data_IF_951100552207
#
_entry.id   IF_951100552207
#
_cell.length_a   1.000
_cell.length_b   1.000
_cell.length_c   1.000
_cell.angle_alpha   90.00
_cell.angle_beta   90.00
_cell.angle_gamma   90.00
#
_symmetry.space_group_name_H-M   'P 1'
#
loop_
_entity.id
_entity.type
_entity.pdbx_description
1 polymer ?
#
# COMPACT_ATOMS: atom_id res chain seq x y z
N UNK A 1 15.16 0.59 29.54
CA UNK A 1 13.77 -0.18 29.02
C UNK A 1 14.70 -0.34 27.72
N UNK A 2 13.88 -1.08 26.57
CA UNK A 2 14.56 -1.05 24.84
C UNK A 2 13.01 -0.47 24.31
N UNK A 3 13.06 0.58 23.12
CA UNK A 3 11.70 0.87 22.65
C UNK A 3 11.78 0.15 20.89
N UNK A 4 10.60 -0.91 21.15
CA UNK A 4 10.45 -1.13 19.94
C UNK A 4 9.02 -0.57 19.17
N UNK A 5 8.80 -0.62 17.83
CA UNK A 5 7.91 0.67 17.24
C UNK A 5 7.56 -0.30 15.93
N UNK A 6 6.37 -0.79 16.24
CA UNK A 6 5.78 -0.91 14.63
C UNK A 6 4.75 -0.29 14.08
N UNK A 7 5.11 -0.15 12.62
CA UNK A 7 4.62 0.31 11.83
C UNK A 7 4.90 0.29 10.11
N UNK A 8 4.00 0.59 9.17
CA UNK A 8 4.22 0.26 7.86
C UNK A 8 5.21 1.03 7.34
N UNK A 9 5.82 2.11 7.41
CA UNK A 9 7.12 2.64 7.47
C UNK A 9 8.07 2.36 8.02
N UNK A 10 7.99 1.19 9.14
CA UNK A 10 9.25 0.58 9.35
C UNK A 10 10.04 -0.45 8.13
N UNK A 11 9.06 -0.26 7.13
CA UNK A 11 10.14 -1.34 5.73
C UNK A 11 10.71 -0.15 5.03
N UNK A 12 10.81 1.18 5.03
CA UNK A 12 11.44 2.04 5.11
C UNK A 12 12.64 2.08 5.30
N UNK A 13 13.76 1.93 4.58
CA UNK A 13 15.17 1.83 4.88
C UNK A 13 15.59 3.14 5.70
N UNK A 14 16.41 2.91 6.99
CA UNK A 14 16.34 4.05 7.84
C UNK A 14 15.67 4.66 9.03
N UNK A 15 14.45 4.41 8.23
CA UNK A 15 13.44 4.95 9.40
C UNK A 15 13.41 5.01 10.81
N UNK A 16 13.56 3.07 11.22
CA UNK A 16 14.28 3.06 12.51
C UNK A 16 14.89 4.05 12.98
N UNK A 17 16.21 3.99 12.20
CA UNK A 17 17.47 4.77 13.19
C UNK A 17 17.00 5.85 12.50
N UNK A 18 16.10 7.17 12.30
CA UNK A 18 15.26 8.29 12.14
C UNK A 18 14.91 8.47 13.40
N UNK A 19 14.15 7.73 13.70
CA UNK A 19 13.62 7.67 14.93
C UNK A 19 13.84 7.45 16.28
N UNK A 20 15.40 6.82 16.34
CA UNK A 20 16.27 6.55 17.34
C UNK A 20 16.09 5.77 18.36
N UNK A 21 15.18 4.82 17.35
CA UNK A 21 14.48 3.27 18.34
C UNK A 21 15.58 2.19 18.66
N UNK A 22 15.05 1.18 19.29
CA UNK A 22 16.19 0.16 19.42
C UNK A 22 15.73 -1.15 18.21
N UNK A 23 14.47 -1.06 18.33
CA UNK A 23 13.90 -1.85 17.21
C UNK A 23 12.88 -1.76 16.21
N UNK A 24 12.70 -1.80 14.95
CA UNK A 24 11.53 -1.13 14.06
C UNK A 24 10.70 -2.44 13.32
N UNK A 25 9.99 -2.58 13.17
CA UNK A 25 8.61 -3.83 13.00
C UNK A 25 7.84 -3.27 11.65
N UNK A 26 8.12 -3.88 10.53
CA UNK A 26 6.46 -3.48 9.29
C UNK A 26 5.68 -4.41 9.68
N UNK A 27 4.85 -3.11 10.10
CA UNK A 27 3.04 -3.77 10.15
C UNK A 27 2.37 -2.76 9.54
N UNK A 28 1.41 -3.30 9.11
CA UNK A 28 0.44 -1.87 8.52
C UNK A 28 -0.83 -3.34 8.31
N UNK A 29 -1.84 -2.22 7.61
CA UNK A 29 -3.22 -2.62 7.28
C UNK A 29 -3.60 -2.70 5.78
N UNK A 30 -2.41 -1.81 5.34
CA UNK A 30 -2.70 -2.07 3.57
C UNK A 30 -1.52 -3.00 3.60
N UNK A 31 -2.22 -3.68 1.80
CA UNK A 31 -1.44 -4.62 1.39
C UNK A 31 -0.23 -3.93 0.94
N UNK A 32 0.99 -4.93 0.48
CA UNK A 32 1.55 -4.58 -0.26
C UNK A 32 1.58 -4.84 -2.13
N UNK A 33 2.83 -4.65 -2.40
CA UNK A 33 2.53 -5.11 -3.94
C UNK A 33 2.39 -6.59 -4.54
N UNK A 34 2.86 -7.26 -3.60
CA UNK A 34 2.33 -8.84 -4.12
C UNK A 34 0.92 -9.34 -3.87
N UNK A 35 0.78 -8.67 -2.42
CA UNK A 35 -0.45 -9.24 -1.79
C UNK A 35 -1.35 -8.79 -2.42
N UNK A 36 -1.45 -7.74 -2.88
CA UNK A 36 -2.45 -6.83 -4.03
C UNK A 36 -2.11 -7.60 -5.59
N UNK A 37 -1.79 -7.96 -5.61
CA UNK A 37 -1.57 -8.85 -7.14
C UNK A 37 -1.95 -10.31 -6.59
N UNK A 38 -1.60 -11.04 -5.56
CA UNK A 38 -2.40 -12.35 -5.11
C UNK A 38 -3.86 -12.37 -4.78
N UNK A 39 -4.16 -10.98 -4.32
CA UNK A 39 -6.01 -10.67 -3.66
C UNK A 39 -6.40 -10.69 -5.45
N UNK A 40 -6.00 -9.94 -6.41
CA UNK A 40 -6.27 -9.45 -7.61
C UNK A 40 -6.25 -11.08 -8.79
N UNK A 41 -5.49 -11.87 -8.51
CA UNK A 41 -5.33 -13.33 -9.10
C UNK A 41 -6.67 -13.94 -8.67
N UNK A 42 -6.59 -13.98 -7.06
CA UNK A 42 -8.00 -15.15 -5.81
C UNK A 42 -8.77 -14.94 -6.04
N UNK A 43 -9.28 -13.34 -6.42
CA UNK A 43 -10.71 -13.08 -6.76
C UNK A 43 -11.22 -13.30 -8.35
N UNK A 44 -10.52 -13.91 -9.35
CA UNK A 44 -10.70 -13.49 -11.06
C UNK A 44 -11.11 -12.45 -11.02
N UNK A 45 -11.17 -11.36 -11.07
CA UNK A 45 -12.09 -10.38 -11.21
C UNK A 45 -11.52 -9.78 -12.74
N UNK A 46 -13.05 -9.50 -13.66
CA UNK A 46 -12.60 -8.99 -14.67
C UNK A 46 -12.16 -8.08 -15.39
N UNK A 47 -12.33 -7.05 -14.27
CA UNK A 47 -12.31 -5.36 -13.95
C UNK A 47 -12.04 -4.79 -12.63
N UNK A 48 -10.77 -4.76 -12.35
CA UNK A 48 -9.88 -3.94 -11.40
C UNK A 48 -9.97 -2.53 -11.29
N UNK A 49 -10.73 -2.13 -10.09
CA UNK A 49 -10.76 -0.45 -9.94
C UNK A 49 -9.76 -0.17 -9.15
N UNK A 50 -8.82 1.24 -9.06
CA UNK A 50 -8.40 1.36 -8.19
C UNK A 50 -8.29 2.77 -7.53
N UNK A 51 -8.17 2.84 -6.26
CA UNK A 51 -9.11 4.42 -5.53
C UNK A 51 -7.80 4.83 -4.77
N UNK A 52 -6.75 4.05 -4.77
CA UNK A 52 -5.96 5.56 -3.71
C UNK A 52 -4.72 4.22 -4.07
N UNK A 53 -3.20 4.77 -3.41
CA UNK A 53 -2.12 4.61 -3.38
C UNK A 53 -1.40 5.02 -4.83
N UNK A 54 -1.06 3.70 -5.23
CA UNK A 54 -0.10 4.27 -6.48
C UNK A 54 -0.81 3.76 -7.35
N UNK A 55 -1.89 4.21 -8.18
CA UNK A 55 -2.86 4.23 -8.93
C UNK A 55 -2.94 4.10 -10.20
N UNK A 56 -1.76 4.87 -10.70
CA UNK A 56 -1.67 4.75 -12.31
C UNK A 56 -0.28 3.53 -12.33
N UNK A 57 0.49 3.17 -11.76
CA UNK A 57 1.35 2.70 -12.04
C UNK A 57 1.30 0.83 -11.27
N UNK A 58 -0.42 0.99 -10.30
CA UNK A 58 -0.65 -0.15 -10.37
C UNK A 58 -2.26 -0.53 -11.79
N UNK A 59 -2.58 0.18 -11.78
CA UNK A 59 -3.74 0.12 -12.65
C UNK A 59 -2.69 -0.51 -14.53
N UNK A 60 -1.77 0.39 -14.53
CA UNK A 60 -0.87 0.13 -15.86
C UNK A 60 -0.53 -1.20 -15.76
N UNK A 61 0.14 -1.87 -14.65
CA UNK A 61 0.67 -3.19 -14.26
C UNK A 61 -0.36 -3.90 -15.32
N UNK A 62 -1.13 -4.21 -14.25
CA UNK A 62 -2.39 -4.89 -14.29
C UNK A 62 -2.77 -4.95 -16.02
N UNK A 63 -2.94 -3.53 -16.92
CA UNK A 63 -3.50 -4.09 -18.18
C UNK A 63 -2.69 -4.46 -18.98
N UNK A 64 -1.50 -4.36 -18.65
CA UNK A 64 0.03 -4.79 -18.95
C UNK A 64 -0.10 -6.70 -19.19
N UNK A 65 -0.36 -7.04 -18.16
CA UNK A 65 -0.87 -8.33 -17.80
C UNK A 65 -2.02 -9.10 -18.11
N UNK A 66 -3.11 -7.99 -18.94
CA UNK A 66 -4.21 -8.98 -19.63
C UNK A 66 -5.34 -8.13 -18.52
N UNK A 67 -5.01 -7.98 -17.53
CA UNK A 67 -6.61 -8.17 -16.48
C UNK A 67 -6.66 -6.08 -16.65
N UNK A 68 -8.32 -5.97 -17.42
CA UNK A 68 -8.82 -4.69 -17.18
C UNK A 68 -8.81 -3.95 -16.38
N UNK A 69 -8.57 -2.61 -15.94
CA UNK A 69 -7.51 -1.92 -14.65
C UNK A 69 -8.26 -0.55 -15.05
N UNK A 70 -8.74 0.40 -14.07
CA UNK A 70 -9.17 1.72 -14.16
C UNK A 70 -8.96 2.41 -13.04
N UNK A 71 -8.22 3.54 -13.17
CA UNK A 71 -8.32 4.34 -11.87
C UNK A 71 -9.55 4.91 -11.19
N UNK A 72 -9.77 5.63 -10.52
CA UNK A 72 -11.12 5.79 -9.68
C UNK A 72 -10.97 7.23 -9.03
N UNK A 73 -10.73 8.19 -9.19
CA UNK A 73 -10.79 9.38 -8.98
C UNK A 73 -12.35 9.52 -7.78
N UNK A 74 -12.01 9.03 -6.77
CA UNK A 74 -13.41 8.91 -5.30
C UNK A 74 -12.65 10.44 -5.10
N UNK A 75 -13.55 11.45 -4.46
CA UNK A 75 -13.22 12.27 -3.13
C UNK A 75 -12.82 12.09 -1.98
N UNK A 76 -12.31 11.18 -1.96
CA UNK A 76 -11.79 10.21 -0.63
C UNK A 76 -10.73 11.06 0.27
N UNK A 77 -10.75 11.96 0.30
CA UNK A 77 -10.13 13.27 0.92
C UNK A 77 -11.35 13.13 2.05
N UNK A 78 -11.36 12.26 3.16
CA UNK A 78 -11.26 12.08 4.31
C UNK A 78 -10.52 13.57 4.66
N UNK A 79 -11.18 14.02 5.22
CA UNK A 79 -10.99 15.57 6.11
C UNK A 79 -10.10 14.87 6.94
N UNK A 80 -9.14 14.89 7.22
CA UNK A 80 -7.96 14.02 8.49
C UNK A 80 -7.12 12.95 8.44
N UNK A 81 -5.93 13.83 7.87
CA UNK A 81 -5.05 14.02 8.89
C UNK A 81 -4.33 15.10 7.95
N UNK A 82 -4.35 16.62 8.26
CA UNK A 82 -3.93 17.07 8.94
C UNK A 82 -2.80 17.33 10.25
N UNK A 83 -1.91 16.76 10.44
CA UNK A 83 -0.55 16.61 11.37
C UNK A 83 0.68 16.62 10.95
#
# INVERSE_FOLDING_TARGET
YKVGVCSGWMQVRGNARRRNVDAGFSLSDHADWPGLLQAVKATEAQKVYVTHGFQAAFSRYLNEIGIEAGEVNTPLTLKGEEE
#
